data_IF_082044293177
#
_entry.id   IF_082044293177
#
_cell.length_a   1.000
_cell.length_b   1.000
_cell.length_c   1.000
_cell.angle_alpha   90.00
_cell.angle_beta   90.00
_cell.angle_gamma   90.00
#
_symmetry.space_group_name_H-M   'P 1'
#
loop_
_entity.id
_entity.type
_entity.pdbx_description
1 polymer ?
#
# COMPACT_ATOMS: atom_id res chain seq x y z
N UNK A 1 -46.62 -4.14 1.60
CA UNK A 1 -45.06 -3.48 2.51
C UNK A 1 -43.88 -3.20 1.13
N UNK A 2 -43.40 -2.05 1.68
CA UNK A 2 -42.26 -1.22 1.43
C UNK A 2 -41.29 -2.06 1.84
N UNK A 3 -40.41 -2.95 0.84
CA UNK A 3 -38.79 -3.22 1.26
C UNK A 3 -37.91 -2.02 0.48
N UNK A 4 -37.72 -1.47 1.56
CA UNK A 4 -36.19 -0.40 1.53
C UNK A 4 -34.93 -1.37 2.04
N UNK A 5 -34.55 -1.62 0.72
CA UNK A 5 -33.55 -2.32 0.52
C UNK A 5 -32.29 -1.15 0.61
N UNK A 6 -31.49 -0.91 1.80
CA UNK A 6 -30.59 0.02 1.18
C UNK A 6 -29.68 -0.88 1.20
N UNK A 7 -29.46 -1.47 0.09
CA UNK A 7 -27.90 -2.14 -0.60
C UNK A 7 -27.28 -1.14 -0.59
N UNK A 8 -26.42 -0.55 0.60
CA UNK A 8 -25.11 0.27 0.47
C UNK A 8 -24.21 -0.80 0.75
N UNK A 9 -24.24 -1.78 -0.45
CA UNK A 9 -22.49 -2.52 -0.67
C UNK A 9 -21.50 -1.00 -0.44
N UNK A 10 -20.72 -1.51 0.39
CA UNK A 10 -19.63 -0.79 0.92
C UNK A 10 -18.47 -1.60 0.23
N UNK A 11 -18.50 -0.95 -1.25
CA UNK A 11 -17.55 -1.52 -2.22
C UNK A 11 -16.28 -1.46 -1.37
N UNK A 12 -15.56 -2.11 -1.39
CA UNK A 12 -13.79 -2.21 -1.67
C UNK A 12 -13.57 -1.16 -2.58
N UNK A 13 -12.38 -0.31 -2.26
CA UNK A 13 -11.45 0.10 -3.56
C UNK A 13 -10.94 -1.41 -4.14
N UNK A 14 -10.87 -0.78 -5.17
CA UNK A 14 -9.89 -1.92 -6.35
C UNK A 14 -8.54 -1.12 -6.46
N UNK A 15 -7.38 -1.85 -5.75
CA UNK A 15 -6.01 -1.57 -5.90
C UNK A 15 -5.40 -2.04 -6.85
N UNK A 16 -4.49 -1.20 -7.55
CA UNK A 16 -4.01 -1.31 -9.04
C UNK A 16 -2.46 -1.19 -8.83
N UNK A 17 -1.61 -2.24 -8.85
CA UNK A 17 -0.43 -2.35 -8.49
C UNK A 17 0.89 -2.37 -10.23
N UNK A 18 1.81 -1.82 -10.41
CA UNK A 18 2.72 -2.50 -11.31
C UNK A 18 3.01 -4.00 -11.36
N UNK A 19 3.14 -4.63 -12.31
CA UNK A 19 2.88 -5.62 -13.05
C UNK A 19 4.57 -6.33 -12.41
N UNK A 20 5.61 -5.76 -12.27
CA UNK A 20 6.94 -6.05 -11.81
C UNK A 20 7.73 -5.08 -12.41
N UNK A 21 8.80 -5.07 -11.06
CA UNK A 21 9.23 -3.86 -10.92
C UNK A 21 10.94 -4.69 -10.95
N UNK A 22 11.77 -3.96 -11.11
CA UNK A 22 13.11 -4.62 -10.84
C UNK A 22 14.00 -3.39 -11.41
N UNK A 23 15.18 -3.82 -10.10
CA UNK A 23 16.07 -2.21 -9.35
C UNK A 23 17.32 -3.15 -9.08
N UNK A 24 18.32 -2.18 -9.65
CA UNK A 24 19.87 -2.76 -9.33
C UNK A 24 20.02 -2.96 -7.84
N UNK A 25 21.13 -3.94 -7.35
CA UNK A 25 21.47 -3.71 -5.94
C UNK A 25 21.74 -2.53 -5.36
N UNK A 26 21.40 -1.79 -4.25
CA UNK A 26 21.61 -0.99 -3.21
C UNK A 26 21.27 0.53 -4.16
N UNK A 27 20.01 0.08 -5.26
CA UNK A 27 19.92 1.36 -5.98
C UNK A 27 17.67 1.34 -4.71
N UNK A 28 17.71 2.91 -5.50
CA UNK A 28 16.24 2.97 -4.56
C UNK A 28 15.22 2.51 -5.87
N UNK A 29 14.24 2.16 -5.20
CA UNK A 29 12.39 1.47 -5.77
C UNK A 29 11.53 2.52 -5.14
N UNK A 30 10.29 2.26 -5.85
CA UNK A 30 9.24 2.72 -5.60
C UNK A 30 8.00 1.88 -6.71
N UNK A 31 7.47 1.33 -5.02
CA UNK A 31 6.19 0.69 -5.70
C UNK A 31 4.96 1.60 -4.94
N UNK A 32 4.25 1.59 -6.28
CA UNK A 32 2.26 2.35 -5.99
C UNK A 32 1.15 1.84 -6.38
N UNK A 33 0.88 1.79 -5.82
CA UNK A 33 -1.06 1.08 -5.44
C UNK A 33 -1.63 2.41 -5.43
N UNK A 34 -2.28 2.23 -6.73
CA UNK A 34 -3.36 3.13 -6.62
C UNK A 34 -4.87 2.49 -6.65
N UNK A 35 -5.88 3.53 -5.76
CA UNK A 35 -7.06 3.41 -5.48
C UNK A 35 -8.00 3.57 -6.73
N UNK A 36 -9.14 2.73 -6.93
CA UNK A 36 -9.70 3.08 -7.85
C UNK A 36 -10.40 4.48 -7.23
N UNK A 37 -11.44 4.72 -8.33
CA UNK A 37 -11.99 6.13 -8.42
C UNK A 37 -13.05 6.23 -7.42
N UNK A 38 -13.34 7.23 -6.74
CA UNK A 38 -14.41 7.11 -5.24
C UNK A 38 -13.76 6.68 -3.99
N UNK A 39 -12.37 6.12 -4.03
CA UNK A 39 -12.07 6.16 -3.04
C UNK A 39 -10.88 6.92 -2.62
N UNK A 40 -10.79 7.97 -1.90
CA UNK A 40 -9.82 8.91 -1.90
C UNK A 40 -8.48 7.88 -1.03
N UNK A 41 -7.35 8.33 -1.31
CA UNK A 41 -6.32 7.80 -0.37
C UNK A 41 -6.23 7.96 0.71
N UNK A 42 -6.78 9.32 0.89
CA UNK A 42 -6.57 10.40 2.29
C UNK A 42 -6.89 9.57 3.40
N UNK A 43 -8.48 8.96 3.03
CA UNK A 43 -9.43 8.16 4.05
C UNK A 43 -9.06 7.30 4.68
N UNK A 44 -7.82 6.16 3.98
CA UNK A 44 -7.69 4.92 3.68
C UNK A 44 -6.56 4.52 5.02
N UNK A 45 -5.79 3.50 5.21
CA UNK A 45 -4.55 3.09 5.65
C UNK A 45 -3.96 2.55 4.47
N UNK A 46 -2.92 2.31 4.43
CA UNK A 46 -2.04 1.98 3.39
C UNK A 46 -1.43 1.30 4.45
N UNK A 47 -1.51 -0.80 3.78
CA UNK A 47 -0.27 -1.49 4.52
C UNK A 47 0.19 -1.91 3.62
N UNK A 48 1.18 -2.56 3.62
CA UNK A 48 2.27 -3.05 3.29
C UNK A 48 2.83 -4.67 3.66
N UNK A 49 2.88 -5.17 2.48
CA UNK A 49 3.21 -6.87 2.64
C UNK A 49 4.31 -7.08 1.68
N UNK A 50 5.37 -7.77 2.41
CA UNK A 50 6.29 -8.39 1.46
C UNK A 50 5.82 -9.91 1.01
N UNK A 51 5.74 -10.85 -0.06
CA UNK A 51 5.81 -11.96 0.00
C UNK A 51 6.43 -12.71 -0.91
N UNK A 52 7.46 -13.43 -0.88
CA UNK A 52 8.24 -14.34 -0.95
C UNK A 52 7.70 -15.74 -1.69
N UNK A 53 7.60 -15.93 -2.99
CA UNK A 53 7.46 -17.47 -3.42
C UNK A 53 7.40 -18.51 -2.05
N UNK A 54 6.65 -19.60 -2.29
CA UNK A 54 6.14 -20.38 -1.39
C UNK A 54 6.28 -19.83 0.26
N UNK A 55 6.49 -18.45 0.82
CA UNK A 55 5.92 -17.86 2.32
C UNK A 55 4.83 -17.43 2.52
N UNK A 56 4.18 -17.02 3.54
CA UNK A 56 2.90 -16.16 3.64
C UNK A 56 3.73 -15.10 3.80
N UNK A 57 2.64 -13.92 3.85
CA UNK A 57 2.61 -12.63 3.61
C UNK A 57 3.41 -12.09 4.99
N UNK A 58 4.47 -11.46 4.98
CA UNK A 58 5.16 -11.03 5.86
C UNK A 58 4.65 -9.06 6.11
N UNK A 59 4.26 -8.45 7.53
CA UNK A 59 3.91 -7.37 6.96
C UNK A 59 5.21 -6.39 7.42
N UNK A 60 5.15 -5.55 6.53
CA UNK A 60 6.64 -4.44 6.56
C UNK A 60 5.82 -3.21 7.53
N UNK A 61 4.70 -2.52 6.63
CA UNK A 61 4.28 -1.35 6.97
C UNK A 61 2.78 -0.82 7.04
N UNK A 62 2.40 0.11 8.12
CA UNK A 62 1.44 0.71 7.71
C UNK A 62 1.51 2.15 7.84
N UNK A 63 0.97 2.62 6.52
CA UNK A 63 0.80 4.54 6.90
C UNK A 63 -0.48 4.86 6.33
N UNK A 64 -0.92 6.01 7.54
CA UNK A 64 -1.87 6.83 6.97
C UNK A 64 -1.35 8.50 6.84
N UNK A 65 -0.41 9.09 7.55
CA UNK A 65 0.05 10.29 7.55
C UNK A 65 1.55 9.98 8.07
N UNK A 66 2.47 10.83 8.27
CA UNK A 66 3.78 11.48 9.40
C UNK A 66 3.21 10.69 10.62
N UNK A 67 2.38 11.69 11.09
CA UNK A 67 1.79 11.06 12.26
C UNK A 67 1.48 10.21 12.98
N UNK A 68 1.06 9.52 11.57
CA UNK A 68 0.27 8.30 12.24
C UNK A 68 0.47 7.10 11.04
N UNK A 69 1.88 6.37 11.80
CA UNK A 69 2.58 5.28 11.01
C UNK A 69 3.32 4.22 11.52
N UNK A 70 2.99 3.05 11.36
CA UNK A 70 4.07 1.76 11.94
C UNK A 70 4.62 0.79 11.23
N UNK A 71 5.74 0.74 11.82
CA UNK A 71 6.96 -0.22 10.84
C UNK A 71 6.69 -1.25 11.41
N UNK A 72 6.91 -2.64 10.86
CA UNK A 72 6.56 -3.74 11.27
C UNK A 72 7.95 -4.01 12.39
N UNK A 73 7.36 -5.05 13.25
CA UNK A 73 9.11 -5.49 13.71
C UNK A 73 9.85 -6.41 13.03
N UNK A 74 11.10 -5.86 13.38
CA UNK A 74 12.24 -6.68 12.55
C UNK A 74 12.44 -6.13 10.86
N UNK A 75 11.13 -5.36 10.46
CA UNK A 75 11.45 -4.64 9.14
C UNK A 75 12.49 -3.82 8.73
N UNK A 76 13.21 -3.90 8.25
CA UNK A 76 14.63 -2.96 8.15
C UNK A 76 14.15 -1.37 7.89
N UNK A 77 14.70 -0.29 8.23
CA UNK A 77 14.58 0.98 8.09
C UNK A 77 14.56 1.28 6.44
N UNK A 78 14.85 0.76 5.57
CA UNK A 78 15.01 1.22 4.69
C UNK A 78 14.03 0.98 3.94
N UNK A 79 12.27 0.40 4.46
CA UNK A 79 11.29 0.55 3.83
C UNK A 79 10.70 1.68 4.73
N UNK A 80 9.69 2.30 3.87
CA UNK A 80 8.85 3.76 4.03
C UNK A 80 7.78 3.54 3.38
N UNK A 81 6.49 4.35 4.17
CA UNK A 81 5.53 4.99 3.12
C UNK A 81 5.24 6.36 2.31
N UNK A 82 4.59 6.60 1.88
CA UNK A 82 3.96 7.74 1.73
C UNK A 82 2.22 8.05 1.12
N UNK A 83 1.76 8.69 0.91
CA UNK A 83 0.35 9.37 0.21
C UNK A 83 1.19 10.11 -1.26
N UNK A 84 0.10 10.26 -2.25
CA UNK A 84 -0.07 10.71 -3.28
C UNK A 84 -1.65 11.22 -3.92
N UNK A 85 -2.27 12.29 -3.07
CA UNK A 85 -3.63 12.46 -3.38
C UNK A 85 -3.93 13.11 -5.23
N UNK A 86 -3.26 13.25 -5.30
CA UNK A 86 -2.96 13.67 -7.19
C UNK A 86 -3.51 12.56 -8.15
N UNK A 87 -2.39 11.60 -7.87
CA UNK A 87 -2.18 10.22 -7.98
C UNK A 87 -3.43 9.11 -7.61
N UNK A 88 -4.41 9.16 -6.64
CA UNK A 88 -5.17 8.24 -6.01
C UNK A 88 -4.21 7.39 -5.01
N UNK A 89 -2.77 7.74 -4.77
CA UNK A 89 -2.09 6.06 -4.66
C UNK A 89 -1.01 6.28 -3.32
N UNK A 90 -1.37 5.29 -2.74
CA UNK A 90 -0.14 5.14 -1.58
C UNK A 90 1.26 4.75 -2.03
N UNK A 91 2.37 4.95 -1.73
CA UNK A 91 3.28 4.90 -1.90
C UNK A 91 4.70 4.02 -1.24
N UNK A 92 5.16 2.54 -1.38
CA UNK A 92 6.31 2.18 -0.99
C UNK A 92 7.70 2.51 -1.15
N UNK A 93 8.43 3.47 -0.42
CA UNK A 93 9.98 3.89 -0.82
C UNK A 93 10.95 2.39 0.11
N UNK A 94 11.68 1.74 -1.03
CA UNK A 94 12.83 0.90 -0.73
C UNK A 94 14.09 1.49 -1.10
N UNK A 95 15.04 1.75 -0.16
CA UNK A 95 16.31 2.65 -0.20
C UNK A 95 17.14 1.22 -0.21
N UNK A 96 18.47 1.40 -0.80
CA UNK A 96 19.14 0.66 -0.53
C UNK A 96 18.74 -0.93 -0.84
N UNK A 97 18.03 -1.22 -2.04
CA UNK A 97 18.05 -2.97 -1.83
C UNK A 97 19.14 -3.81 -2.24
N UNK A 98 18.59 -4.86 -1.31
CA UNK A 98 19.57 -5.69 -1.09
C UNK A 98 18.75 -7.41 -1.88
N UNK A 99 19.61 -8.48 -1.85
CA UNK A 99 19.54 -9.36 -2.06
C UNK A 99 19.38 -10.31 -1.00
#
# INVERSE_FOLDING_TARGET
>A
ALVSVFAGSLSQPVLTQPPSLSASLGASARLTCTLSSGFPVGDFLIWWFQQNPGSPPRYLLRFKSDSDKHQGSRVPNHFSGSKDASTNAGILHISGLQA
#
